data_IF_174443487472
#
_entry.id   IF_174443487472
#
_cell.length_a   1.000
_cell.length_b   1.000
_cell.length_c   1.000
_cell.angle_alpha   90.00
_cell.angle_beta   90.00
_cell.angle_gamma   90.00
#
_symmetry.space_group_name_H-M   'P 1'
#
loop_
_entity.id
_entity.type
_entity.pdbx_description
1 polymer ?
#
# COMPACT_ATOMS: atom_id res chain seq x y z
N UNK A 1 7.87 3.59 15.61
CA UNK A 1 8.31 2.35 14.90
C UNK A 1 7.77 1.36 14.80
N UNK A 2 7.32 0.61 16.20
CA UNK A 2 6.84 -0.53 16.56
C UNK A 2 5.30 -0.40 16.12
N UNK A 3 4.72 0.47 16.34
CA UNK A 3 3.40 0.62 16.13
C UNK A 3 3.28 0.69 14.47
N UNK A 4 3.92 1.39 13.76
CA UNK A 4 4.03 1.58 12.44
C UNK A 4 4.80 -0.10 11.10
N UNK A 5 5.59 -0.82 12.39
CA UNK A 5 5.63 -2.59 11.37
C UNK A 5 4.11 -3.37 12.27
N UNK A 6 3.51 -3.02 13.59
CA UNK A 6 2.78 -4.13 14.01
C UNK A 6 1.30 -3.42 13.00
N UNK A 7 1.52 -2.33 12.35
CA UNK A 7 0.24 -2.10 11.16
C UNK A 7 0.37 -3.27 9.80
N UNK A 8 1.51 -3.00 9.66
CA UNK A 8 2.17 -3.35 8.87
C UNK A 8 2.31 -5.23 8.78
N UNK A 9 2.22 -5.47 9.74
CA UNK A 9 2.17 -6.56 10.07
C UNK A 9 0.73 -7.28 9.83
N UNK A 10 -0.24 -6.62 9.96
CA UNK A 10 -1.93 -6.90 10.03
C UNK A 10 -2.37 -7.03 8.61
N UNK A 11 -1.75 -6.58 7.93
CA UNK A 11 -1.84 -6.50 6.45
C UNK A 11 -1.78 -8.12 6.00
N UNK A 12 -2.93 -8.08 5.13
CA UNK A 12 -2.74 -9.69 4.30
C UNK A 12 -1.79 -9.00 3.17
N UNK A 13 -1.03 -10.90 2.73
CA UNK A 13 0.04 -10.83 1.65
C UNK A 13 -0.59 -9.89 0.52
N UNK A 14 -1.47 -10.00 0.26
CA UNK A 14 -2.44 -9.19 -1.03
C UNK A 14 -2.26 -7.93 -0.74
N UNK A 15 -2.62 -7.48 0.46
CA UNK A 15 -2.74 -5.84 0.82
C UNK A 15 -1.16 -5.46 1.35
N UNK A 16 -0.39 -6.56 1.05
CA UNK A 16 1.33 -5.81 1.01
C UNK A 16 1.36 -5.56 -0.31
N UNK A 17 1.27 -6.40 -1.21
CA UNK A 17 1.37 -6.29 -2.67
C UNK A 17 0.72 -5.28 -3.16
N UNK A 18 -0.29 -4.93 -2.98
CA UNK A 18 -0.95 -3.81 -3.41
C UNK A 18 -0.37 -2.21 -2.80
N UNK A 19 -0.22 -2.60 -1.61
CA UNK A 19 0.91 -1.47 -0.77
C UNK A 19 2.31 -1.08 -1.66
N UNK A 20 2.71 -2.02 -2.10
CA UNK A 20 4.12 -1.94 -2.71
C UNK A 20 4.29 -1.11 -3.89
N UNK A 21 2.82 -1.99 -4.73
CA UNK A 21 2.71 -1.12 -6.00
C UNK A 21 1.98 0.07 -5.97
N UNK A 22 1.22 0.68 -4.99
CA UNK A 22 0.56 1.88 -4.95
C UNK A 22 1.61 2.87 -4.48
N UNK A 23 2.40 2.64 -3.08
CA UNK A 23 3.79 4.00 -2.62
C UNK A 23 4.78 4.18 -4.17
N UNK A 24 4.82 2.90 -4.85
CA UNK A 24 5.70 3.26 -6.04
C UNK A 24 5.07 3.46 -7.38
N UNK A 25 3.92 4.45 -6.97
CA UNK A 25 3.14 5.57 -8.47
C UNK A 25 2.42 4.91 -8.74
N UNK A 26 1.57 3.23 -9.09
CA UNK A 26 0.42 2.75 -9.83
C UNK A 26 -0.39 3.50 -9.78
N UNK A 27 -1.35 3.58 -11.00
CA UNK A 27 -3.45 3.50 -10.46
C UNK A 27 -3.51 2.24 -10.22
N UNK A 28 -4.78 2.61 -9.73
CA UNK A 28 -5.54 1.07 -9.56
C UNK A 28 -5.65 0.19 -10.65
N UNK A 29 -5.79 0.87 -11.88
CA UNK A 29 -6.17 0.08 -12.87
C UNK A 29 -4.97 -0.74 -13.35
N UNK A 30 -3.46 0.30 -12.99
CA UNK A 30 -1.87 -0.77 -12.97
C UNK A 30 -1.55 -1.90 -12.02
N UNK A 31 -2.11 -1.35 -10.65
CA UNK A 31 -1.93 -2.27 -9.71
C UNK A 31 -3.02 -3.70 -10.17
N UNK A 32 -4.22 -3.49 -10.74
CA UNK A 32 -5.31 -4.62 -10.77
C UNK A 32 -4.60 -5.66 -12.06
N UNK A 33 -3.89 -5.12 -13.15
CA UNK A 33 -3.07 -5.44 -14.12
C UNK A 33 -2.06 -6.19 -13.72
N UNK A 34 -1.16 -5.50 -13.10
CA UNK A 34 0.18 -6.59 -12.05
C UNK A 34 -0.08 -7.54 -11.27
N UNK A 35 -1.40 -7.65 -10.75
CA UNK A 35 -1.89 -8.39 -9.76
C UNK A 35 -2.53 -9.72 -10.69
N UNK A 36 -3.39 -9.53 -11.97
CA UNK A 36 -4.52 -9.69 -12.75
C UNK A 36 -5.72 -10.15 -12.03
N UNK A 37 -6.29 -9.01 -11.26
CA UNK A 37 -7.16 -9.06 -10.39
C UNK A 37 -7.94 -7.71 -11.11
N UNK A 38 -9.19 -7.50 -10.44
CA UNK A 38 -10.28 -6.55 -11.25
C UNK A 38 -9.80 -5.28 -10.35
N UNK A 39 -9.90 -4.01 -11.03
CA UNK A 39 -9.81 -2.99 -10.35
C UNK A 39 -10.92 -2.45 -9.08
N UNK A 40 -11.59 -3.00 -9.23
CA UNK A 40 -12.59 -2.82 -7.94
C UNK A 40 -12.15 -3.46 -6.80
N UNK A 41 -11.68 -4.91 -6.99
CA UNK A 41 -11.16 -5.72 -6.17
C UNK A 41 -9.66 -4.94 -5.22
N UNK A 42 -9.29 -4.43 -6.11
CA UNK A 42 -7.97 -3.60 -5.78
C UNK A 42 -7.99 -2.05 -4.97
N UNK A 43 -9.42 -1.52 -5.55
CA UNK A 43 -10.06 -0.65 -4.29
C UNK A 43 -10.49 -1.48 -3.15
N UNK A 44 -11.02 -2.27 -3.08
CA UNK A 44 -11.17 -3.28 -2.18
C UNK A 44 -10.01 -3.44 -1.25
N UNK A 45 -9.35 -3.82 -1.71
CA UNK A 45 -7.89 -4.21 -0.60
C UNK A 45 -6.94 -3.27 -0.43
N UNK A 46 -7.44 -1.72 -1.14
CA UNK A 46 -6.77 -0.50 -0.97
C UNK A 46 -7.18 0.01 -0.04
N UNK A 47 -8.66 0.08 -0.01
CA UNK A 47 -9.44 0.82 1.66
C UNK A 47 -9.11 0.09 2.50
N UNK A 48 -8.99 -1.36 2.53
CA UNK A 48 -8.29 -1.95 4.33
C UNK A 48 -7.12 -1.90 4.33
N UNK A 49 -6.11 -2.13 3.27
CA UNK A 49 -4.82 -1.79 3.71
C UNK A 49 -4.85 -0.04 4.18
N UNK A 50 -5.52 0.67 3.48
CA UNK A 50 -5.39 2.49 4.15
C UNK A 50 -5.73 2.21 5.65
N UNK A 51 -6.82 1.39 6.10
CA UNK A 51 -7.27 1.36 7.06
C UNK A 51 -6.48 0.85 8.44
N UNK A 52 -6.03 -0.30 8.00
CA UNK A 52 -4.98 -0.87 8.50
C UNK A 52 -3.84 -0.04 8.99
N UNK A 53 -3.20 0.15 8.34
CA UNK A 53 -1.81 1.46 8.19
C UNK A 53 -2.27 2.67 8.86
N UNK A 54 -3.37 3.08 9.01
CA UNK A 54 -3.70 4.24 9.61
C UNK A 54 -3.39 5.59 8.72
N UNK A 55 -3.65 5.31 7.37
CA UNK A 55 -3.16 6.41 6.36
C UNK A 55 -4.30 7.54 6.05
N UNK A 56 -4.33 8.33 6.46
CA UNK A 56 -5.54 9.22 5.76
C UNK A 56 -5.24 9.50 4.15
N UNK A 57 -4.03 9.59 3.88
CA UNK A 57 -3.99 9.85 2.54
C UNK A 57 -2.56 9.04 1.78
N UNK A 58 -2.66 9.26 0.39
CA UNK A 58 -1.49 8.70 0.08
C UNK A 58 0.41 8.80 0.04
N UNK A 59 -0.22 10.49 0.12
CA UNK A 59 1.56 10.67 0.80
C UNK A 59 1.62 10.42 2.62
N UNK A 60 0.58 10.31 2.73
CA UNK A 60 1.22 9.98 4.21
C UNK A 60 1.64 8.18 3.85
N UNK A 61 0.84 7.57 3.32
CA UNK A 61 1.07 6.15 3.05
C UNK A 61 2.15 5.76 2.32
N UNK A 62 2.85 7.06 1.40
CA UNK A 62 4.21 7.44 1.44
C UNK A 62 5.61 7.13 1.87
N UNK A 63 5.05 8.05 3.08
CA UNK A 63 6.10 8.53 4.33
C UNK A 63 6.73 7.30 5.30
N UNK A 64 5.01 6.37 5.65
CA UNK A 64 5.15 5.36 6.35
C UNK A 64 5.86 4.00 5.59
N UNK A 65 5.44 3.71 4.12
CA UNK A 65 6.76 2.85 3.54
C UNK A 65 7.96 3.47 3.63
N UNK A 66 8.41 5.02 3.69
CA UNK A 66 10.04 5.05 3.46
C UNK A 66 10.13 4.33 4.77
N UNK A 67 9.65 4.50 6.01
CA UNK A 67 10.27 4.63 7.41
C UNK A 67 10.04 2.69 7.73
N UNK A 68 9.46 2.34 6.60
CA UNK A 68 9.23 0.44 7.01
C UNK A 68 10.73 0.35 5.78
N UNK A 69 11.58 1.04 5.11
CA UNK A 69 12.05 0.63 4.26
C UNK A 69 11.76 -0.14 2.97
N UNK A 70 10.64 0.42 2.91
CA UNK A 70 9.86 -0.08 1.27
C UNK A 70 10.12 0.26 0.62
N UNK A 71 10.65 0.54 -0.97
CA UNK A 71 10.67 1.15 -2.00
C UNK A 71 9.63 2.12 -2.64
N UNK A 72 9.33 3.37 -2.45
CA UNK A 72 8.67 4.12 -2.95
C UNK A 72 8.77 5.26 -4.14
N UNK A 73 7.93 5.79 -4.80
CA UNK A 73 8.49 6.49 -5.84
C UNK A 73 8.59 7.72 -5.51
N UNK A 74 8.60 8.30 -4.37
CA UNK A 74 9.24 9.24 -4.04
C UNK A 74 10.98 9.61 -3.55
N UNK A 75 11.40 8.11 -3.19
CA UNK A 75 12.88 8.07 -3.32
C UNK A 75 13.38 7.82 -4.71
N UNK A 76 13.87 9.04 -4.78
CA UNK A 76 14.99 9.71 -5.70
C UNK A 76 16.16 9.17 -5.77
#
# INVERSE_FOLDING_TARGET
MQVLRSCYGSLTPRERQVMSLVVCGLLNKQVAGELGISEITVKAHRGQMMRKMKADSLAELVTMAARLGLQTAAKS
#
